data_IF_536037659415
#
_entry.id   IF_536037659415
#
_cell.length_a   1.000
_cell.length_b   1.000
_cell.length_c   1.000
_cell.angle_alpha   90.00
_cell.angle_beta   90.00
_cell.angle_gamma   90.00
#
_symmetry.space_group_name_H-M   'P 1'
#
loop_
_entity.id
_entity.type
_entity.pdbx_description
1 polymer ?
#
# COMPACT_ATOMS: atom_id res chain seq x y z
N UNK A 1 -46.98 3.63 5.18
CA UNK A 1 -46.96 4.22 6.45
C UNK A 1 -46.04 4.79 6.97
N UNK A 2 -44.70 5.59 6.77
CA UNK A 2 -43.77 6.09 7.00
C UNK A 2 -43.93 6.86 8.36
N UNK A 3 -43.76 6.11 9.57
CA UNK A 3 -43.49 7.07 10.68
C UNK A 3 -42.30 7.60 11.18
N UNK A 4 -41.97 8.58 10.94
CA UNK A 4 -40.48 9.14 11.13
C UNK A 4 -40.99 9.73 12.87
N UNK A 5 -39.68 9.51 13.99
CA UNK A 5 -39.67 9.93 15.15
C UNK A 5 -38.23 10.74 14.87
N UNK A 6 -38.41 12.49 15.39
CA UNK A 6 -37.30 12.80 15.71
C UNK A 6 -37.51 13.17 17.14
N UNK A 7 -35.87 13.84 17.54
CA UNK A 7 -36.17 14.52 18.50
C UNK A 7 -35.63 13.61 20.06
N UNK A 8 -34.50 13.73 20.77
CA UNK A 8 -33.81 15.30 20.58
C UNK A 8 -32.84 14.65 21.80
N UNK A 9 -31.02 15.14 21.61
CA UNK A 9 -30.50 15.72 22.37
C UNK A 9 -29.76 15.02 23.28
N UNK A 10 -28.28 15.53 23.37
CA UNK A 10 -27.07 15.74 24.90
C UNK A 10 -26.51 14.49 25.07
N UNK A 11 -25.35 13.86 24.21
CA UNK A 11 -24.11 14.67 25.33
C UNK A 11 -23.19 14.55 24.54
N UNK A 12 -22.18 16.17 24.40
CA UNK A 12 -20.96 16.57 24.42
C UNK A 12 -20.24 15.80 25.28
N UNK A 13 -19.55 14.82 25.07
CA UNK A 13 -18.22 14.19 25.68
C UNK A 13 -17.03 14.32 24.60
N UNK A 14 -16.72 15.52 24.37
CA UNK A 14 -14.74 16.02 23.58
C UNK A 14 -13.68 15.32 25.08
N UNK A 15 -13.86 14.20 24.92
CA UNK A 15 -12.11 13.48 25.31
C UNK A 15 -11.08 14.20 24.25
N UNK A 16 -10.91 15.33 24.61
CA UNK A 16 -9.57 15.72 24.23
C UNK A 16 -8.36 14.87 24.57
N UNK A 17 -7.92 14.25 23.80
CA UNK A 17 -6.29 13.65 24.05
C UNK A 17 -5.94 14.48 23.46
N UNK A 18 -4.88 15.89 24.20
CA UNK A 18 -3.34 16.37 23.37
C UNK A 18 -2.57 14.97 23.70
N UNK A 19 -1.99 14.82 23.11
CA UNK A 19 -0.83 14.19 22.30
C UNK A 19 0.36 14.73 22.86
N UNK A 20 0.92 15.04 24.27
CA UNK A 20 2.07 15.73 24.64
C UNK A 20 3.41 15.19 23.84
N UNK A 21 3.92 16.32 22.84
CA UNK A 21 5.29 16.12 21.86
C UNK A 21 6.36 16.16 23.13
N UNK A 22 7.03 15.02 23.42
CA UNK A 22 8.38 15.20 24.14
C UNK A 22 9.11 15.19 23.10
N UNK A 23 9.15 16.71 23.01
CA UNK A 23 10.71 17.24 22.50
C UNK A 23 11.55 17.10 23.66
N UNK A 24 12.44 15.58 23.47
CA UNK A 24 13.58 15.17 24.25
C UNK A 24 14.27 16.38 23.39
N UNK A 25 14.60 17.68 23.36
CA UNK A 25 15.90 18.18 22.82
C UNK A 25 17.07 17.85 24.21
N UNK A 26 17.82 16.86 23.71
CA UNK A 26 19.38 16.51 24.47
C UNK A 26 20.17 16.79 23.78
N UNK A 27 20.23 18.24 23.15
CA UNK A 27 21.26 18.76 22.14
C UNK A 27 22.35 19.24 23.96
N UNK A 28 23.07 17.87 23.44
CA UNK A 28 25.08 18.01 24.21
C UNK A 28 25.40 18.71 22.58
N UNK A 29 25.78 20.27 23.85
CA UNK A 29 26.74 20.96 22.70
C UNK A 29 27.64 20.86 22.45
N UNK A 30 28.04 19.95 21.47
CA UNK A 30 30.07 20.49 21.67
C UNK A 30 30.39 20.82 20.45
N UNK A 31 30.48 22.48 20.32
CA UNK A 31 30.37 23.08 19.57
C UNK A 31 31.95 22.89 18.89
N UNK A 32 31.72 23.21 17.28
CA UNK A 32 32.88 23.34 16.42
C UNK A 32 33.04 22.31 15.05
N UNK A 33 31.83 21.99 14.39
CA UNK A 33 32.44 22.12 13.11
C UNK A 33 31.10 22.77 12.10
N UNK A 34 31.18 24.00 11.76
CA UNK A 34 30.14 24.91 10.67
C UNK A 34 30.89 24.14 9.30
N UNK A 35 29.96 23.19 9.10
CA UNK A 35 29.83 23.22 7.41
C UNK A 35 28.27 23.61 7.07
N UNK A 36 28.68 25.09 6.78
CA UNK A 36 27.27 25.17 6.00
C UNK A 36 26.74 24.87 4.90
N UNK A 37 25.69 23.66 4.97
CA UNK A 37 24.88 23.69 3.92
C UNK A 37 23.96 23.71 3.53
N UNK A 38 24.17 24.51 2.45
CA UNK A 38 23.17 25.44 1.43
C UNK A 38 22.29 24.71 2.03
N UNK A 39 20.50 25.65 2.65
CA UNK A 39 19.31 25.83 2.38
C UNK A 39 19.03 25.92 1.09
N UNK A 40 18.75 25.03 0.56
CA UNK A 40 18.00 25.22 -1.18
C UNK A 40 16.77 24.66 -0.61
N UNK A 41 15.86 25.61 -0.56
CA UNK A 41 14.59 25.78 -0.46
C UNK A 41 13.93 25.04 -2.11
N UNK A 42 12.77 24.01 -2.30
CA UNK A 42 11.79 23.79 -3.31
C UNK A 42 12.50 22.90 -3.82
N UNK A 43 12.12 21.18 -3.08
CA UNK A 43 12.04 20.08 -4.32
C UNK A 43 10.65 19.18 -3.47
N UNK A 44 9.56 19.37 -3.83
CA UNK A 44 8.63 18.91 -4.01
C UNK A 44 9.22 17.07 -4.21
N UNK A 45 8.83 16.62 -3.42
CA UNK A 45 9.83 14.62 -4.29
C UNK A 45 9.03 14.57 -5.07
N UNK A 46 9.04 14.25 -6.08
CA UNK A 46 7.77 13.46 -7.39
C UNK A 46 7.63 12.57 -6.65
N UNK A 47 6.58 11.51 -5.71
CA UNK A 47 6.86 10.23 -5.61
C UNK A 47 6.63 9.40 -6.96
N UNK A 48 7.74 8.71 -7.37
CA UNK A 48 7.76 8.09 -8.29
C UNK A 48 6.86 6.91 -8.39
N UNK A 49 6.29 7.42 -9.57
CA UNK A 49 5.04 6.19 -10.15
C UNK A 49 5.47 4.92 -10.45
N UNK A 50 4.32 4.11 -9.37
CA UNK A 50 4.64 2.30 -9.92
C UNK A 50 4.16 1.84 -11.16
N UNK A 51 4.74 1.37 -12.02
CA UNK A 51 4.32 0.94 -13.28
C UNK A 51 4.44 -0.46 -13.16
N UNK A 52 3.70 -1.06 -14.13
CA UNK A 52 3.45 -2.86 -14.42
C UNK A 52 5.29 -3.64 -14.26
N UNK A 53 5.78 -3.16 -15.74
CA UNK A 53 6.90 -3.83 -16.03
C UNK A 53 7.75 -2.28 -16.23
N UNK A 54 8.78 -2.57 -14.54
CA UNK A 54 9.47 -3.16 -14.22
C UNK A 54 8.58 -3.67 -12.57
N UNK A 55 8.04 -3.01 -12.45
CA UNK A 55 7.54 -3.43 -10.57
C UNK A 55 6.82 -4.53 -10.22
N UNK A 56 5.75 -4.39 -10.65
CA UNK A 56 4.54 -5.21 -10.68
C UNK A 56 4.46 -7.07 -11.12
N UNK A 57 5.51 -6.51 -12.50
CA UNK A 57 5.99 -7.82 -13.26
C UNK A 57 6.96 -8.24 -12.27
N UNK A 58 7.83 -8.40 -11.97
CA UNK A 58 8.89 -8.60 -10.80
C UNK A 58 7.96 -9.54 -9.57
N UNK A 59 7.18 -9.06 -9.35
CA UNK A 59 6.46 -9.56 -8.08
C UNK A 59 5.72 -10.41 -8.28
N UNK A 60 5.00 -10.52 -9.80
CA UNK A 60 4.44 -11.82 -10.53
C UNK A 60 5.10 -12.68 -10.55
N UNK A 61 6.14 -12.48 -11.08
CA UNK A 61 7.43 -13.83 -11.58
C UNK A 61 7.67 -14.52 -9.90
N UNK A 62 8.28 -13.53 -9.24
CA UNK A 62 8.45 -14.25 -7.91
C UNK A 62 7.29 -15.13 -6.97
N UNK A 63 6.44 -14.36 -7.09
CA UNK A 63 5.25 -14.70 -5.93
C UNK A 63 3.92 -15.14 -6.75
N UNK A 64 3.71 -15.08 -8.13
CA UNK A 64 2.27 -15.88 -8.59
C UNK A 64 2.25 -16.33 -10.29
N UNK A 65 3.03 -16.15 -10.63
CA UNK A 65 3.21 -17.00 -11.96
C UNK A 65 3.63 -18.75 -11.70
N UNK A 66 4.52 -18.81 -11.24
CA UNK A 66 4.79 -20.39 -10.37
C UNK A 66 3.81 -21.29 -10.19
N UNK A 67 2.44 -20.67 -9.76
CA UNK A 67 1.16 -21.33 -9.64
C UNK A 67 -0.08 -20.99 -10.52
N UNK A 68 0.21 -19.45 -11.36
CA UNK A 68 -1.12 -19.12 -11.91
C UNK A 68 -0.78 -18.66 -13.30
N UNK A 69 -0.02 -19.98 -14.09
CA UNK A 69 0.19 -19.23 -15.83
C UNK A 69 0.38 -20.71 -16.24
N UNK A 70 0.51 -20.43 -17.49
CA UNK A 70 0.56 -21.52 -18.28
C UNK A 70 0.02 -22.87 -18.22
N UNK A 71 0.54 -24.24 -17.78
CA UNK A 71 -0.07 -25.67 -17.31
C UNK A 71 -0.75 -25.47 -16.22
N UNK A 72 0.07 -24.61 -15.27
CA UNK A 72 0.26 -24.27 -13.91
C UNK A 72 -0.86 -22.89 -13.67
N UNK A 73 -2.59 -23.24 -13.85
CA UNK A 73 -3.67 -22.72 -13.44
C UNK A 73 -4.60 -23.53 -12.17
N UNK A 74 -3.89 -22.55 -11.03
CA UNK A 74 -4.48 -23.04 -9.92
C UNK A 74 -5.66 -22.16 -9.94
N UNK A 75 -6.68 -23.12 -9.34
CA UNK A 75 -8.34 -22.04 -9.52
C UNK A 75 -8.32 -21.75 -10.62
N UNK A 76 -8.07 -22.17 -11.83
CA UNK A 76 -8.05 -21.76 -13.17
C UNK A 76 -7.69 -20.40 -13.81
N UNK A 77 -6.84 -19.75 -13.00
CA UNK A 77 -6.26 -18.03 -12.97
C UNK A 77 -4.93 -17.95 -13.88
N UNK A 78 -5.01 -17.23 -14.15
CA UNK A 78 -3.75 -17.04 -15.34
C UNK A 78 -3.62 -15.51 -14.94
N UNK A 79 -1.74 -15.45 -13.86
CA UNK A 79 -1.59 -14.20 -13.36
C UNK A 79 -0.61 -13.62 -14.53
N UNK A 80 -0.08 -14.26 -15.68
CA UNK A 80 0.77 -14.06 -17.15
C UNK A 80 0.68 -12.72 -17.58
N UNK A 81 1.20 -11.94 -17.62
CA UNK A 81 0.99 -10.12 -18.19
C UNK A 81 0.01 -9.31 -17.76
N UNK A 82 0.36 -8.31 -18.24
CA UNK A 82 -0.41 -7.29 -17.95
C UNK A 82 -1.65 -7.07 -17.50
N UNK A 83 -2.57 -7.58 -18.72
CA UNK A 83 -4.10 -7.64 -19.24
C UNK A 83 -4.66 -8.35 -18.21
N UNK A 84 -3.84 -9.66 -17.92
CA UNK A 84 -4.31 -10.83 -17.20
C UNK A 84 -4.24 -10.73 -15.35
N UNK A 85 -3.21 -9.79 -15.34
CA UNK A 85 -2.68 -9.30 -13.84
C UNK A 85 -3.75 -8.01 -13.21
N UNK A 86 -3.89 -6.98 -14.40
CA UNK A 86 -4.67 -6.26 -14.33
C UNK A 86 -5.98 -6.43 -14.21
N UNK A 87 -6.79 -7.28 -14.53
CA UNK A 87 -8.02 -7.88 -14.94
C UNK A 87 -8.42 -8.53 -13.34
N UNK A 88 -7.52 -9.24 -13.11
CA UNK A 88 -7.11 -9.95 -11.05
C UNK A 88 -7.22 -8.78 -10.54
N UNK A 89 -6.97 -7.88 -10.34
CA UNK A 89 -6.06 -6.53 -9.35
C UNK A 89 -7.56 -6.17 -9.57
N UNK A 90 -8.12 -5.67 -10.51
CA UNK A 90 -9.27 -4.60 -10.56
C UNK A 90 -10.43 -5.21 -10.73
N UNK A 91 -10.66 -6.24 -11.13
CA UNK A 91 -12.06 -6.91 -11.24
C UNK A 91 -12.32 -8.21 -10.42
N UNK A 92 -11.35 -8.75 -10.04
CA UNK A 92 -11.28 -10.14 -9.11
C UNK A 92 -11.13 -9.63 -8.01
N UNK A 93 -10.31 -10.83 -7.10
CA UNK A 93 -9.80 -10.74 -6.07
C UNK A 93 -8.70 -10.66 -5.56
N UNK A 94 -7.74 -10.12 -6.47
CA UNK A 94 -6.12 -10.25 -6.10
C UNK A 94 -5.62 -9.42 -4.90
N UNK A 95 -5.85 -8.23 -4.53
CA UNK A 95 -6.07 -7.57 -3.46
C UNK A 95 -6.66 -8.00 -2.46
N UNK A 96 -7.85 -8.76 -1.89
CA UNK A 96 -8.34 -9.51 -0.98
C UNK A 96 -7.40 -10.61 -0.95
N UNK A 97 -6.85 -11.26 -1.82
CA UNK A 97 -6.54 -12.66 -1.38
C UNK A 97 -4.72 -12.58 -1.16
N UNK A 98 -4.28 -11.44 -1.44
CA UNK A 98 -2.75 -11.12 -0.81
C UNK A 98 -2.48 -10.82 0.44
N UNK A 99 -3.93 -10.21 0.85
CA UNK A 99 -3.82 -10.01 2.48
C UNK A 99 -4.48 -10.88 2.97
N UNK A 100 -5.03 -11.94 2.76
CA UNK A 100 -6.01 -13.01 3.58
C UNK A 100 -4.65 -13.74 4.49
N UNK A 101 -4.28 -13.34 5.69
CA UNK A 101 -3.58 -14.27 6.52
C UNK A 101 -3.78 -15.42 7.38
N UNK A 102 -5.22 -15.60 6.90
CA UNK A 102 -6.10 -17.27 7.15
C UNK A 102 -5.70 -17.75 6.33
N UNK A 103 -5.77 -17.50 4.86
CA UNK A 103 -5.33 -18.55 3.73
C UNK A 103 -4.62 -17.93 2.93
N UNK A 104 -3.07 -17.91 3.35
CA UNK A 104 -2.14 -16.90 2.46
C UNK A 104 -1.78 -17.58 1.28
N UNK A 105 -1.50 -16.50 0.00
CA UNK A 105 -1.49 -16.43 -0.73
C UNK A 105 0.66 -15.74 -1.24
N UNK A 106 1.61 -16.32 -1.84
CA UNK A 106 1.67 -17.73 -1.51
C UNK A 106 0.98 -18.66 -0.69
N UNK A 107 0.66 -19.87 -0.66
CA UNK A 107 0.55 -20.96 0.82
C UNK A 107 1.49 -21.07 1.08
N UNK A 108 2.99 -20.82 1.39
CA UNK A 108 4.08 -20.82 2.21
C UNK A 108 3.90 -19.87 3.32
N UNK A 109 3.25 -19.08 3.28
CA UNK A 109 3.03 -17.90 3.67
C UNK A 109 2.53 -16.68 2.92
N UNK A 110 2.14 -15.20 3.33
CA UNK A 110 2.00 -14.15 2.73
C UNK A 110 3.57 -13.38 2.49
N UNK A 111 3.10 -13.04 1.23
CA UNK A 111 4.06 -12.01 0.20
C UNK A 111 4.48 -10.94 1.31
N UNK A 112 5.87 -10.37 1.59
CA UNK A 112 6.65 -9.41 1.86
C UNK A 112 5.10 -8.43 1.52
N UNK A 113 4.94 -7.73 3.07
CA UNK A 113 3.88 -6.07 3.09
C UNK A 113 4.17 -5.16 2.07
N UNK A 114 5.80 -4.77 1.69
CA UNK A 114 6.34 -4.33 0.80
C UNK A 114 5.89 -4.27 -0.75
N UNK A 115 5.93 -5.78 -0.92
CA UNK A 115 5.19 -6.37 -2.25
C UNK A 115 3.73 -5.61 -2.42
N UNK A 116 3.52 -6.14 -1.41
CA UNK A 116 1.72 -5.94 -0.88
C UNK A 116 1.17 -4.36 -1.41
N UNK A 117 2.27 -3.47 -0.01
CA UNK A 117 1.70 -1.70 -0.59
C UNK A 117 2.23 -1.90 -2.07
N UNK A 118 3.47 -2.08 -2.84
CA UNK A 118 3.90 -2.33 -4.26
C UNK A 118 2.61 -2.55 -4.96
N UNK A 119 1.85 -3.50 -4.98
CA UNK A 119 0.62 -3.51 -6.06
C UNK A 119 -0.33 -2.68 -5.76
N UNK A 120 -0.84 -2.34 -4.49
CA UNK A 120 -1.52 -1.09 -3.88
C UNK A 120 -1.42 0.29 -4.55
N UNK A 121 0.38 0.63 -4.65
CA UNK A 121 0.15 1.55 -5.03
C UNK A 121 0.42 1.67 -6.35
N UNK A 122 0.39 0.50 -6.97
CA UNK A 122 0.49 0.66 -8.68
C UNK A 122 -1.43 0.12 -8.83
N UNK A 123 -2.37 0.20 -7.93
CA UNK A 123 -3.43 -0.01 -8.33
C UNK A 123 -4.05 2.20 -8.37
N UNK A 124 -3.51 2.35 -7.30
CA UNK A 124 -3.55 4.08 -6.76
C UNK A 124 -3.41 4.81 -8.35
N UNK A 125 -2.40 4.46 -8.60
CA UNK A 125 -1.41 5.42 -9.94
C UNK A 125 -2.25 5.10 -11.73
N UNK A 126 -3.30 3.93 -10.69
CA UNK A 126 -4.21 3.76 -12.18
C UNK A 126 -3.83 2.67 -13.02
N UNK A 127 -2.83 1.89 -12.71
CA UNK A 127 -2.85 0.83 -13.19
C UNK A 127 -1.45 0.97 -14.66
N UNK A 128 -0.60 1.67 -14.58
CA UNK A 128 0.32 2.30 -15.57
C UNK A 128 0.48 1.08 -16.12
N UNK A 129 1.47 1.00 -17.38
CA UNK A 129 1.57 -0.29 -18.03
C UNK A 129 3.33 0.14 -17.90
N UNK A 130 4.19 0.78 -17.99
CA UNK A 130 5.57 1.28 -18.33
C UNK A 130 5.73 2.51 -18.06
#
# INVERSE_FOLDING_TARGET
MKKVFIFTFISLLIFGCSEAVIDDDNTGTNDNDVIEVPEDDDDAVAEEAVVYDPHVLTIADNYCISCHSGSSLQAGINLSGYTNFKFQTESGNLLSRINNSSNPMPPAGLMPQEERQRIQKWVDDNFPEK
#
